data_IF_791128836444
#
_entry.id   IF_791128836444
#
_cell.length_a   1.000
_cell.length_b   1.000
_cell.length_c   1.000
_cell.angle_alpha   90.00
_cell.angle_beta   90.00
_cell.angle_gamma   90.00
#
_symmetry.space_group_name_H-M   'P 1'
#
loop_
_entity.id
_entity.type
_entity.pdbx_description
1 polymer ?
#
# COMPACT_ATOMS: atom_id res chain seq x y z
N UNK A 1 -18.80 -69.22 -40.05
CA UNK A 1 -19.13 -67.70 -40.30
C UNK A 1 -21.01 -67.00 -39.93
N UNK A 2 -20.89 -66.11 -39.02
CA UNK A 2 -20.25 -65.11 -38.57
C UNK A 2 -20.25 -65.47 -36.79
N UNK A 3 -20.04 -64.30 -35.78
CA UNK A 3 -20.69 -64.04 -34.46
C UNK A 3 -20.04 -63.87 -33.78
N UNK A 4 -19.40 -62.14 -33.62
CA UNK A 4 -19.51 -61.73 -32.07
C UNK A 4 -18.24 -62.17 -31.27
N UNK A 5 -16.85 -61.47 -31.18
CA UNK A 5 -16.33 -61.62 -30.46
C UNK A 5 -16.98 -60.47 -28.90
N UNK A 6 -16.97 -60.44 -27.64
CA UNK A 6 -17.26 -59.62 -26.78
C UNK A 6 -15.75 -59.92 -25.83
N UNK A 7 -14.38 -58.42 -26.30
CA UNK A 7 -13.86 -58.72 -25.20
C UNK A 7 -13.79 -57.28 -24.83
N UNK A 8 -14.22 -56.71 -23.83
CA UNK A 8 -13.66 -55.75 -22.72
C UNK A 8 -13.01 -54.75 -23.54
N UNK A 9 -13.75 -53.88 -23.10
CA UNK A 9 -13.12 -52.32 -23.13
C UNK A 9 -12.91 -51.57 -21.78
N UNK A 10 -11.48 -52.05 -21.38
CA UNK A 10 -10.59 -51.25 -20.27
C UNK A 10 -9.79 -49.95 -21.49
N UNK A 11 -9.81 -48.80 -20.41
CA UNK A 11 -9.15 -47.64 -20.90
C UNK A 11 -9.84 -46.67 -21.60
N UNK A 12 -10.72 -45.63 -20.87
CA UNK A 12 -10.05 -44.40 -21.14
C UNK A 12 -10.68 -43.31 -20.41
N UNK A 13 -11.10 -43.39 -19.00
CA UNK A 13 -11.78 -42.59 -18.17
C UNK A 13 -10.80 -41.59 -17.55
N UNK A 14 -9.79 -40.73 -18.51
CA UNK A 14 -9.18 -39.94 -18.72
C UNK A 14 -10.43 -38.76 -18.78
N UNK A 15 -11.38 -38.00 -18.08
CA UNK A 15 -12.27 -36.92 -17.86
C UNK A 15 -11.38 -36.05 -17.87
N UNK A 16 -11.73 -35.22 -19.62
CA UNK A 16 -11.22 -33.92 -19.87
C UNK A 16 -11.47 -32.66 -18.54
N UNK A 17 -10.34 -32.95 -17.81
CA UNK A 17 -10.27 -31.75 -16.18
C UNK A 17 -10.59 -30.72 -17.21
N UNK A 18 -11.48 -29.88 -17.28
CA UNK A 18 -11.98 -28.40 -17.29
C UNK A 18 -10.47 -27.66 -17.56
N UNK A 19 -10.16 -27.41 -18.26
CA UNK A 19 -9.32 -26.19 -18.09
C UNK A 19 -9.61 -25.21 -17.12
N UNK A 20 -8.47 -25.32 -16.08
CA UNK A 20 -8.86 -24.44 -14.66
C UNK A 20 -8.64 -22.93 -15.89
N UNK A 21 -9.60 -22.37 -15.58
CA UNK A 21 -9.73 -21.10 -15.69
C UNK A 21 -8.72 -20.10 -14.96
N UNK A 22 -7.64 -20.14 -15.39
CA UNK A 22 -6.29 -19.83 -15.10
C UNK A 22 -6.40 -18.27 -14.90
N UNK A 23 -6.64 -17.37 -13.99
CA UNK A 23 -6.32 -16.10 -13.96
C UNK A 23 -5.68 -15.60 -15.32
N UNK A 24 -5.70 -14.81 -15.80
CA UNK A 24 -4.48 -14.52 -16.77
C UNK A 24 -3.00 -14.11 -16.36
N UNK A 25 -3.41 -13.49 -15.12
CA UNK A 25 -2.18 -12.54 -14.50
C UNK A 25 -2.09 -13.61 -13.23
N UNK A 26 -2.06 -15.25 -13.29
CA UNK A 26 -1.33 -15.92 -12.34
C UNK A 26 -0.95 -16.72 -13.31
N UNK A 27 -1.33 -16.68 -14.64
CA UNK A 27 -0.63 -17.62 -15.90
C UNK A 27 0.45 -17.28 -16.41
N UNK A 28 1.41 -15.90 -15.97
CA UNK A 28 1.98 -15.32 -16.48
C UNK A 28 3.38 -15.73 -15.31
N UNK A 29 4.68 -16.35 -15.42
CA UNK A 29 6.24 -16.17 -14.71
C UNK A 29 6.62 -15.36 -14.39
N UNK A 30 7.93 -14.91 -13.90
CA UNK A 30 8.75 -13.96 -13.73
C UNK A 30 9.68 -14.70 -14.71
N UNK A 31 10.26 -13.44 -15.76
CA UNK A 31 11.62 -13.73 -16.35
C UNK A 31 12.81 -14.26 -15.52
N UNK A 32 12.55 -13.67 -14.50
CA UNK A 32 14.07 -14.29 -13.29
C UNK A 32 13.78 -16.01 -12.54
N UNK A 33 12.84 -16.28 -13.18
CA UNK A 33 12.19 -17.95 -12.81
C UNK A 33 12.38 -18.42 -14.00
N UNK A 34 12.90 -17.96 -15.29
CA UNK A 34 13.14 -18.90 -17.03
C UNK A 34 11.88 -18.32 -17.53
N UNK A 35 10.73 -17.57 -17.20
CA UNK A 35 9.89 -17.29 -18.07
C UNK A 35 10.35 -16.42 -19.14
N UNK A 36 9.64 -16.14 -20.56
CA UNK A 36 10.39 -15.63 -21.35
C UNK A 36 9.72 -14.81 -21.93
N UNK A 37 8.24 -15.16 -21.37
CA UNK A 37 7.27 -14.35 -22.02
C UNK A 37 7.24 -13.19 -22.52
N UNK A 38 7.42 -12.42 -21.23
CA UNK A 38 7.86 -11.28 -20.86
C UNK A 38 8.70 -10.13 -21.15
N UNK A 39 9.40 -11.14 -22.24
CA UNK A 39 10.61 -10.27 -22.57
C UNK A 39 9.88 -9.58 -24.15
N UNK A 40 8.94 -9.80 -24.73
CA UNK A 40 7.73 -9.49 -25.75
C UNK A 40 7.03 -8.06 -25.61
N UNK A 41 7.71 -7.07 -26.50
CA UNK A 41 6.79 -6.11 -26.38
C UNK A 41 5.28 -5.80 -26.17
N UNK A 42 4.80 -6.77 -27.21
CA UNK A 42 3.02 -6.91 -27.52
C UNK A 42 2.69 -7.53 -26.21
N UNK A 43 3.48 -8.73 -25.94
CA UNK A 43 2.94 -9.63 -24.91
C UNK A 43 2.60 -8.54 -23.67
N UNK A 44 3.91 -7.72 -23.58
CA UNK A 44 3.66 -7.07 -21.87
C UNK A 44 2.85 -5.83 -21.86
N UNK A 45 2.02 -5.09 -23.22
CA UNK A 45 1.38 -4.71 -23.34
C UNK A 45 0.09 -5.25 -23.14
N UNK A 46 -0.16 -6.09 -24.30
CA UNK A 46 -1.53 -7.18 -23.02
C UNK A 46 -1.83 -7.66 -21.88
N UNK A 47 -0.40 -7.89 -21.09
CA UNK A 47 -0.48 -7.91 -19.88
C UNK A 47 -0.77 -6.87 -19.09
N UNK A 48 0.00 -5.54 -19.41
CA UNK A 48 -1.12 -4.13 -18.82
C UNK A 48 -1.96 -3.83 -19.14
N UNK A 49 -2.81 -4.06 -20.37
CA UNK A 49 -4.21 -4.07 -20.47
C UNK A 49 -5.27 -4.65 -19.44
N UNK A 50 -4.63 -6.20 -19.17
CA UNK A 50 -5.38 -7.43 -18.56
C UNK A 50 -4.86 -6.89 -16.65
N UNK A 51 -4.08 -6.09 -16.44
CA UNK A 51 -4.06 -6.06 -15.30
C UNK A 51 -4.86 -4.11 -15.05
N UNK A 52 -4.78 -3.37 -15.83
CA UNK A 52 -5.88 -2.29 -15.89
C UNK A 52 -7.30 -2.93 -15.51
N UNK A 53 -7.41 -3.43 -16.52
CA UNK A 53 -9.03 -3.92 -17.03
C UNK A 53 -9.29 -4.26 -15.53
N UNK A 54 -8.70 -5.30 -14.83
CA UNK A 54 -8.66 -5.66 -13.55
C UNK A 54 -8.65 -4.93 -12.27
N UNK A 55 -7.68 -3.95 -12.21
CA UNK A 55 -7.71 -2.54 -11.44
C UNK A 55 -9.16 -1.54 -11.56
N UNK A 56 -9.65 -1.27 -13.03
CA UNK A 56 -10.74 -1.07 -12.87
C UNK A 56 -11.69 -1.73 -12.55
N UNK A 57 -11.94 -3.28 -12.68
CA UNK A 57 -13.32 -3.62 -12.38
C UNK A 57 -12.99 -3.41 -10.68
N UNK A 58 -11.91 -4.18 -9.62
CA UNK A 58 -11.65 -3.53 -8.56
C UNK A 58 -12.23 -2.13 -7.99
N UNK A 59 -11.55 -1.32 -9.01
CA UNK A 59 -12.34 -0.04 -8.41
C UNK A 59 -13.74 0.50 -8.39
N UNK A 60 -14.37 -0.63 -9.84
CA UNK A 60 -15.62 -0.13 -9.65
C UNK A 60 -16.58 -1.28 -8.93
N UNK A 61 -16.26 -1.96 -8.16
CA UNK A 61 -16.96 -3.00 -7.42
C UNK A 61 -16.70 -2.28 -5.73
N UNK A 62 -15.64 -1.63 -5.46
CA UNK A 62 -15.38 -0.98 -4.21
C UNK A 62 -16.69 0.32 -4.86
N UNK A 63 -17.11 0.62 -5.49
CA UNK A 63 -18.14 2.37 -5.05
C UNK A 63 -17.91 3.55 -4.77
N UNK A 64 -17.33 3.27 -3.51
CA UNK A 64 -16.87 4.65 -3.26
C UNK A 64 -15.49 4.74 -3.17
N UNK A 65 -14.86 6.22 -3.20
CA UNK A 65 -13.02 6.18 -2.58
C UNK A 65 -12.71 6.14 -1.61
N UNK A 66 -13.44 5.71 -0.75
CA UNK A 66 -13.31 5.55 0.63
C UNK A 66 -13.12 3.97 1.23
N UNK A 67 -13.71 3.60 0.66
CA UNK A 67 -14.09 2.12 0.56
C UNK A 67 -13.11 1.58 -0.19
N UNK A 68 -12.46 1.98 -1.35
CA UNK A 68 -11.14 1.94 -1.98
C UNK A 68 -9.94 1.65 -1.27
N UNK A 69 -10.38 2.98 -0.71
CA UNK A 69 -8.75 3.23 0.35
C UNK A 69 -8.17 2.40 1.79
N UNK A 70 -9.98 2.52 2.34
CA UNK A 70 -9.74 1.22 3.37
C UNK A 70 -9.41 -0.55 2.71
N UNK A 71 -10.26 -0.53 1.70
CA UNK A 71 -9.65 -1.81 0.66
C UNK A 71 -7.64 -2.26 0.37
N UNK A 72 -7.44 -0.51 -0.04
CA UNK A 72 -5.79 -0.73 -0.43
C UNK A 72 -5.17 -0.44 1.46
N UNK A 73 -5.55 0.09 1.91
CA UNK A 73 -5.23 -0.10 3.56
C UNK A 73 -4.99 -1.68 4.47
N UNK A 74 -6.44 -2.85 4.16
CA UNK A 74 -5.96 -3.68 4.84
C UNK A 74 -4.99 -4.95 3.88
N UNK A 75 -4.36 -4.30 2.81
CA UNK A 75 -3.24 -5.09 2.50
C UNK A 75 -1.88 -4.87 2.93
N UNK A 76 -1.72 -3.76 3.82
CA UNK A 76 -0.71 -3.34 4.71
C UNK A 76 -0.51 -4.82 5.61
N UNK A 77 0.28 -5.18 5.25
CA UNK A 77 1.11 -6.31 6.10
C UNK A 77 1.81 -5.44 7.36
N UNK A 78 1.67 -5.44 8.03
CA UNK A 78 2.77 -5.11 9.21
C UNK A 78 3.80 -6.65 9.05
N UNK A 79 5.20 -5.96 8.47
CA UNK A 79 6.09 -6.99 9.10
C UNK A 79 6.73 -6.89 10.10
N UNK A 80 5.75 -7.24 11.39
CA UNK A 80 6.76 -7.87 12.42
C UNK A 80 5.29 -7.57 13.89
N UNK A 81 5.23 -8.59 14.38
CA UNK A 81 6.09 -8.73 15.87
C UNK A 81 7.12 -10.11 15.38
N UNK A 82 8.02 -9.97 15.93
CA UNK A 82 9.00 -10.85 16.92
C UNK A 82 8.21 -12.09 17.68
N UNK A 83 8.62 -13.18 17.83
CA UNK A 83 8.26 -14.15 19.03
C UNK A 83 6.56 -14.25 18.69
N UNK A 84 6.24 -15.96 18.27
CA UNK A 84 7.15 -17.40 19.22
C UNK A 84 6.90 -18.17 18.43
N UNK A 85 7.73 -19.49 18.48
CA UNK A 85 7.59 -20.92 17.54
C UNK A 85 6.52 -21.93 18.12
N UNK A 86 5.79 -21.97 17.81
CA UNK A 86 5.16 -23.37 17.80
C UNK A 86 4.09 -23.85 17.05
N UNK A 87 4.73 -24.68 16.24
CA UNK A 87 4.10 -25.71 15.29
C UNK A 87 2.93 -26.46 16.04
N UNK A 88 1.64 -27.12 15.88
CA UNK A 88 0.62 -27.86 16.03
C UNK A 88 0.47 -28.43 14.63
N UNK A 89 0.88 -29.82 14.86
CA UNK A 89 0.60 -31.05 13.96
C UNK A 89 -0.74 -31.37 14.50
N UNK A 90 -1.33 -31.90 12.78
CA UNK A 90 -2.52 -31.99 13.11
C UNK A 90 -3.27 -33.45 13.25
N UNK A 91 -3.90 -32.88 14.55
CA UNK A 91 -4.60 -34.67 14.74
C UNK A 91 -6.16 -34.74 14.56
N UNK A 92 -6.28 -35.66 13.96
CA UNK A 92 -7.28 -36.14 12.58
C UNK A 92 -8.40 -36.57 14.18
N UNK A 93 -9.93 -36.27 14.29
CA UNK A 93 -10.83 -36.29 14.70
C UNK A 93 -12.17 -36.14 13.76
N UNK A 94 -12.57 -37.31 13.24
CA UNK A 94 -13.71 -37.24 12.21
C UNK A 94 -15.03 -36.91 13.72
N UNK A 95 -15.72 -35.72 13.24
CA UNK A 95 -17.02 -36.05 13.81
C UNK A 95 -17.85 -35.03 13.06
N UNK A 96 -19.01 -35.46 12.40
CA UNK A 96 -19.93 -34.98 11.52
C UNK A 96 -20.97 -34.50 12.23
N UNK A 97 -21.54 -32.94 12.23
CA UNK A 97 -22.33 -32.18 11.79
C UNK A 97 -22.15 -30.71 11.86
N UNK A 98 -23.23 -30.04 11.06
CA UNK A 98 -23.66 -29.10 10.97
C UNK A 98 -22.65 -28.03 9.75
N UNK A 99 -23.41 -28.51 8.55
CA UNK A 99 -22.63 -27.06 7.36
C UNK A 99 -22.93 -25.94 7.48
N UNK A 100 -23.00 -25.25 8.11
CA UNK A 100 -22.83 -23.81 8.27
C UNK A 100 -21.49 -22.88 7.32
N UNK A 101 -22.16 -23.05 6.45
CA UNK A 101 -21.59 -22.42 4.99
C UNK A 101 -20.96 -20.79 5.47
N UNK A 102 -19.84 -20.80 6.03
CA UNK A 102 -18.93 -19.18 6.55
C UNK A 102 -19.12 -18.75 4.89
N UNK A 103 -19.93 -17.93 4.35
CA UNK A 103 -18.99 -17.38 3.44
C UNK A 103 -17.75 -16.70 4.11
N UNK A 104 -16.96 -16.33 3.27
CA UNK A 104 -15.58 -15.76 4.01
C UNK A 104 -16.36 -13.98 3.91
N UNK A 105 -15.84 -13.48 4.61
CA UNK A 105 -16.12 -11.49 4.28
C UNK A 105 -15.43 -11.37 3.22
N UNK A 106 -16.65 -10.45 2.33
CA UNK A 106 -16.24 -10.47 0.71
C UNK A 106 -14.87 -9.42 1.02
N UNK A 107 -14.55 -9.06 2.05
CA UNK A 107 -13.40 -8.15 2.44
C UNK A 107 -11.80 -8.99 2.06
N UNK A 108 -11.51 -10.31 2.11
CA UNK A 108 -10.31 -11.25 1.84
C UNK A 108 -10.44 -11.49 0.15
N UNK A 109 -11.67 -11.80 -0.30
CA UNK A 109 -11.51 -11.71 -1.90
C UNK A 109 -11.11 -10.60 -2.54
N UNK A 110 -11.58 -9.18 -2.09
CA UNK A 110 -10.86 -8.47 -2.83
C UNK A 110 -9.45 -7.75 -2.36
N UNK A 111 -9.14 -8.37 -1.14
CA UNK A 111 -7.59 -7.91 -0.83
C UNK A 111 -6.79 -8.79 -1.44
N UNK A 112 -7.16 -10.44 -1.62
CA UNK A 112 -6.50 -11.50 -2.59
C UNK A 112 -6.49 -10.49 -4.24
N UNK A 113 -7.56 -10.17 -4.44
CA UNK A 113 -7.55 -9.27 -5.98
C UNK A 113 -6.40 -8.26 -6.17
N UNK A 114 -6.56 -7.53 -5.55
CA UNK A 114 -5.49 -6.47 -5.52
C UNK A 114 -4.15 -6.70 -5.17
N UNK A 115 -3.92 -7.95 -3.64
CA UNK A 115 -2.41 -8.36 -4.23
C UNK A 115 -1.91 -8.89 -5.64
N UNK A 116 -2.76 -9.77 -5.68
CA UNK A 116 -2.67 -10.15 -7.32
C UNK A 116 -2.40 -9.40 -8.43
N UNK A 117 -2.72 -7.77 -8.44
CA UNK A 117 -2.56 -6.58 -9.08
C UNK A 117 -1.54 -6.36 -9.13
N UNK A 118 -0.80 -6.11 -7.27
CA UNK A 118 0.50 -5.71 -7.13
C UNK A 118 1.49 -6.75 -7.91
N UNK A 119 1.40 -8.49 -7.39
CA UNK A 119 2.24 -8.87 -8.03
C UNK A 119 2.34 -9.23 -9.42
N UNK A 120 1.20 -8.55 -10.33
CA UNK A 120 0.94 -8.79 -11.75
C UNK A 120 2.62 -7.77 -12.26
N UNK A 121 1.99 -6.72 -11.33
CA UNK A 121 2.64 -4.96 -11.98
C UNK A 121 4.37 -5.39 -11.55
N UNK A 122 4.59 -6.37 -10.39
CA UNK A 122 6.05 -6.52 -10.29
C UNK A 122 6.35 -7.67 -10.75
N UNK A 123 5.82 -8.43 -11.88
CA UNK A 123 6.04 -9.58 -12.75
C UNK A 123 6.21 -8.41 -14.04
N UNK A 124 5.25 -7.48 -14.24
CA UNK A 124 5.59 -6.42 -15.65
C UNK A 124 6.60 -5.85 -15.23
N UNK A 125 7.13 -5.29 -14.16
CA UNK A 125 8.48 -4.28 -13.88
C UNK A 125 9.45 -5.28 -14.37
N UNK A 126 9.49 -6.42 -13.85
CA UNK A 126 10.29 -7.29 -13.93
C UNK A 126 10.85 -7.77 -15.79
N UNK A 127 9.90 -7.99 -16.52
CA UNK A 127 9.53 -8.43 -17.62
C UNK A 127 10.55 -6.93 -18.52
N UNK A 128 9.91 -5.82 -18.49
CA UNK A 128 10.76 -4.59 -18.66
C UNK A 128 11.83 -4.23 -18.29
N UNK A 129 12.23 -4.34 -17.21
CA UNK A 129 14.12 -4.55 -17.21
C UNK A 129 14.57 -5.27 -17.76
N UNK A 130 13.86 -6.18 -17.66
CA UNK A 130 14.81 -7.56 -18.55
C UNK A 130 14.57 -7.34 -20.19
N UNK A 131 13.72 -6.86 -20.58
CA UNK A 131 13.60 -6.63 -22.03
C UNK A 131 14.56 -4.79 -22.15
N UNK A 132 15.11 -4.85 -21.22
CA UNK A 132 15.65 -3.63 -21.82
C UNK A 132 14.80 -2.28 -22.28
N UNK A 133 13.49 -1.92 -22.28
CA UNK A 133 12.50 -1.28 -22.54
C UNK A 133 12.37 -0.22 -22.12
N UNK A 134 12.89 0.82 -22.96
CA UNK A 134 12.68 2.48 -22.55
C UNK A 134 12.34 3.47 -23.20
N UNK A 135 10.68 3.38 -23.43
CA UNK A 135 9.82 4.09 -24.25
C UNK A 135 8.54 4.52 -23.78
N UNK A 136 7.80 5.05 -23.98
CA UNK A 136 6.23 6.38 -23.79
C UNK A 136 5.43 5.04 -22.73
N UNK A 137 5.55 3.39 -23.69
CA UNK A 137 4.73 2.70 -22.89
C UNK A 137 5.57 1.98 -21.13
N UNK A 138 6.52 2.18 -21.02
CA UNK A 138 7.88 1.85 -20.13
C UNK A 138 7.49 2.57 -19.16
N UNK A 139 7.67 3.90 -19.44
CA UNK A 139 7.11 5.38 -18.46
C UNK A 139 5.89 5.36 -17.90
N UNK A 140 5.03 5.28 -18.80
CA UNK A 140 3.26 5.20 -18.47
C UNK A 140 3.08 3.94 -17.34
N UNK A 141 3.56 3.00 -17.65
CA UNK A 141 3.28 1.48 -16.96
C UNK A 141 4.01 1.72 -15.38
N UNK A 142 5.45 2.22 -15.32
CA UNK A 142 5.88 2.38 -14.24
C UNK A 142 4.56 3.74 -13.28
N UNK A 143 4.80 4.77 -14.06
CA UNK A 143 3.89 5.54 -13.27
C UNK A 143 2.61 5.41 -12.72
N UNK A 144 2.09 4.37 -13.45
CA UNK A 144 0.63 3.44 -12.90
C UNK A 144 1.28 2.46 -11.91
N UNK A 145 2.42 1.99 -11.77
CA UNK A 145 2.98 0.98 -10.62
C UNK A 145 3.39 1.96 -9.54
N UNK A 146 3.68 2.66 -9.39
CA UNK A 146 3.92 4.06 -8.36
C UNK A 146 2.73 4.63 -7.39
N UNK A 147 1.84 4.75 -8.57
CA UNK A 147 0.67 5.81 -7.91
C UNK A 147 -0.08 4.46 -7.28
N UNK A 148 -0.08 3.10 -7.46
CA UNK A 148 -0.69 1.78 -7.10
C UNK A 148 -0.58 1.55 -5.96
N UNK A 149 1.25 1.32 -6.18
CA UNK A 149 2.26 1.05 -5.07
C UNK A 149 2.09 2.31 -3.70
N UNK A 150 1.96 3.13 -3.78
CA UNK A 150 1.64 4.54 -3.10
C UNK A 150 0.66 4.15 -2.13
N UNK A 151 -0.52 4.28 -2.94
CA UNK A 151 -1.82 4.30 -2.35
C UNK A 151 -1.72 3.00 -1.46
N UNK A 152 -1.40 1.81 -2.20
CA UNK A 152 -1.28 0.15 -1.10
C UNK A 152 -0.40 0.44 0.06
N UNK A 153 0.49 1.64 0.58
CA UNK A 153 1.76 1.98 1.40
C UNK A 153 2.79 0.22 1.26
N UNK A 154 3.03 0.08 0.22
CA UNK A 154 4.14 -0.57 -0.24
C UNK A 154 5.75 -0.08 -0.50
N UNK A 155 6.44 0.35 0.20
CA UNK A 155 7.51 1.20 -0.02
C UNK A 155 8.70 0.03 -0.93
N UNK A 156 8.69 -1.42 -1.07
CA UNK A 156 9.22 -2.31 -0.98
C UNK A 156 9.38 -2.04 -2.98
N UNK A 157 7.88 -2.09 -3.32
CA UNK A 157 7.58 -1.95 -5.03
C UNK A 157 7.37 -0.54 -5.26
N UNK A 158 7.17 1.07 -4.52
CA UNK A 158 7.46 1.97 -5.02
C UNK A 158 8.71 2.64 -5.44
N UNK A 159 9.46 2.71 -4.25
CA UNK A 159 10.26 3.24 -4.25
C UNK A 159 11.34 2.62 -5.39
N UNK A 160 11.61 1.86 -5.14
CA UNK A 160 12.58 1.11 -6.44
C UNK A 160 12.02 1.48 -7.73
N UNK A 161 10.97 1.29 -7.93
CA UNK A 161 10.02 1.99 -9.18
C UNK A 161 10.52 3.17 -9.53
N UNK A 162 10.28 4.23 -8.39
CA UNK A 162 10.43 5.61 -8.55
C UNK A 162 12.03 5.98 -9.03
N UNK A 163 12.90 5.07 -8.44
CA UNK A 163 14.37 4.88 -8.73
C UNK A 163 14.52 4.99 -10.11
N UNK A 164 14.13 3.76 -10.59
CA UNK A 164 14.68 3.41 -11.79
C UNK A 164 13.93 4.43 -12.85
N UNK A 165 12.66 4.86 -12.70
CA UNK A 165 11.72 5.60 -13.84
C UNK A 165 13.16 6.99 -13.74
N UNK A 166 13.14 7.58 -12.59
CA UNK A 166 13.72 8.65 -12.68
C UNK A 166 15.37 8.64 -13.47
N UNK A 167 16.23 7.45 -12.60
CA UNK A 167 17.48 7.50 -13.43
C UNK A 167 17.94 6.45 -14.20
N UNK A 168 17.04 5.53 -14.66
CA UNK A 168 16.96 5.53 -16.19
C UNK A 168 16.13 5.32 -17.43
N UNK A 169 14.81 5.54 -16.80
CA UNK A 169 13.88 5.72 -17.83
C UNK A 169 14.44 7.17 -18.44
N UNK A 170 14.07 7.83 -17.58
CA UNK A 170 13.75 9.76 -17.64
C UNK A 170 14.88 10.11 -18.56
N UNK A 171 16.39 9.78 -17.79
CA UNK A 171 17.23 9.76 -18.78
C UNK A 171 17.55 9.63 -20.56
N UNK A 172 16.81 8.13 -20.59
CA UNK A 172 16.78 8.36 -22.67
C UNK A 172 15.52 8.51 -23.22
N UNK A 173 14.02 8.96 -22.06
CA UNK A 173 12.89 8.98 -22.66
C UNK A 173 12.29 10.06 -21.63
N UNK A 174 12.52 11.23 -21.66
CA UNK A 174 12.37 12.22 -20.92
C UNK A 174 10.89 12.15 -20.55
N UNK A 175 10.52 12.45 -19.41
CA UNK A 175 9.11 12.22 -19.14
C UNK A 175 8.81 13.91 -18.83
N UNK A 176 7.30 14.11 -18.88
CA UNK A 176 6.94 15.63 -18.63
C UNK A 176 7.59 16.51 -17.23
N UNK A 177 7.55 17.67 -17.21
CA UNK A 177 7.86 17.97 -16.33
C UNK A 177 6.71 17.89 -15.25
N UNK A 178 5.56 17.45 -15.17
CA UNK A 178 4.30 17.54 -14.28
C UNK A 178 5.08 15.89 -13.35
N UNK A 179 5.09 14.72 -14.39
CA UNK A 179 5.62 13.74 -14.25
C UNK A 179 6.38 13.79 -13.27
N UNK A 180 7.74 14.05 -13.62
CA UNK A 180 8.90 14.33 -12.78
C UNK A 180 9.22 15.06 -11.48
N UNK A 181 7.76 16.03 -11.42
CA UNK A 181 7.54 16.54 -10.62
C UNK A 181 6.19 16.17 -9.66
N UNK A 182 5.92 14.96 -9.62
CA UNK A 182 4.72 13.97 -9.00
C UNK A 182 5.66 13.47 -8.28
N UNK A 183 6.46 12.20 -9.52
CA UNK A 183 7.15 11.13 -8.71
C UNK A 183 8.79 11.47 -7.80
N UNK A 184 9.10 12.69 -7.88
CA UNK A 184 10.19 13.57 -7.29
C UNK A 184 9.16 13.87 -5.33
N UNK A 185 8.60 14.28 -5.65
CA UNK A 185 7.15 15.03 -4.81
C UNK A 185 7.18 13.32 -3.85
N UNK A 186 6.69 12.46 -4.70
CA UNK A 186 6.59 10.89 -3.21
C UNK A 186 7.70 10.58 -3.28
N UNK A 187 8.94 10.49 -4.02
CA UNK A 187 10.24 10.36 -3.25
C UNK A 187 10.84 11.32 -1.96
N UNK A 188 10.56 12.35 -2.17
CA UNK A 188 10.56 13.31 -0.42
C UNK A 188 9.90 13.16 0.28
N UNK A 189 8.60 12.85 -0.07
CA UNK A 189 7.60 12.68 0.96
C UNK A 189 7.71 11.12 1.94
N UNK A 190 8.13 10.46 1.23
CA UNK A 190 8.87 9.18 1.49
C UNK A 190 9.98 8.85 2.48
N UNK A 191 10.89 9.56 2.15
CA UNK A 191 12.44 9.92 2.58
C UNK A 191 11.87 11.01 3.64
N UNK A 192 11.15 11.82 3.93
CA UNK A 192 10.70 12.74 5.08
C UNK A 192 9.85 11.73 6.15
N UNK A 193 8.81 11.45 5.63
CA UNK A 193 7.70 10.68 6.17
C UNK A 193 7.66 9.30 6.29
N UNK A 194 8.58 8.55 5.90
CA UNK A 194 8.75 7.23 6.64
C UNK A 194 10.33 7.04 6.98
N UNK A 195 11.21 7.44 6.13
CA UNK A 195 12.74 7.27 6.06
C UNK A 195 13.65 8.23 7.61
N UNK A 196 12.21 9.31 7.96
CA UNK A 196 12.70 10.06 9.10
C UNK A 196 14.21 10.87 8.41
N UNK A 197 14.51 10.49 7.22
CA UNK A 197 15.75 11.40 6.91
C UNK A 197 15.54 13.09 6.25
N UNK A 198 15.26 13.67 7.15
CA UNK A 198 15.22 15.13 6.18
C UNK A 198 16.10 16.15 5.50
N UNK A 199 17.17 15.68 5.74
CA UNK A 199 18.40 16.50 5.14
C UNK A 199 18.58 15.78 3.57
N UNK A 200 18.49 14.24 3.01
CA UNK A 200 18.32 13.68 2.32
C UNK A 200 16.91 14.51 1.19
N UNK A 201 15.89 14.30 2.03
CA UNK A 201 14.75 14.78 1.86
C UNK A 201 14.75 16.22 1.16
N UNK A 202 15.31 17.34 1.53
CA UNK A 202 15.82 18.44 1.26
C UNK A 202 17.02 18.27 0.04
N UNK A 203 17.84 17.52 0.17
CA UNK A 203 18.60 17.51 -0.87
C UNK A 203 18.19 17.15 -2.33
N UNK A 204 17.07 15.62 -2.16
CA UNK A 204 16.34 15.56 -3.61
C UNK A 204 15.65 16.26 -3.75
N UNK A 205 14.44 17.47 -3.20
CA UNK A 205 13.83 18.39 -3.37
C UNK A 205 14.61 19.38 -4.43
N UNK A 206 15.96 19.91 -3.86
CA UNK A 206 16.74 20.20 -4.65
C UNK A 206 17.22 20.16 -5.83
N UNK A 207 17.57 18.71 -6.12
CA UNK A 207 18.35 17.85 -7.06
C UNK A 207 16.80 17.83 -8.03
N UNK A 208 16.24 18.12 -8.05
CA UNK A 208 14.57 17.84 -8.96
C UNK A 208 14.01 19.36 -9.10
N UNK A 209 14.76 20.56 -8.59
CA UNK A 209 14.25 21.09 -8.80
C UNK A 209 12.49 21.17 -7.89
N UNK A 210 12.19 21.18 -7.35
CA UNK A 210 10.81 20.25 -6.51
C UNK A 210 10.02 22.20 -6.32
N UNK A 211 8.75 22.29 -7.14
CA UNK A 211 8.31 23.52 -7.37
C UNK A 211 6.91 23.28 -6.43
N UNK A 212 6.24 21.76 -5.57
CA UNK A 212 5.14 21.96 -4.95
C UNK A 212 5.22 22.66 -3.85
N UNK A 213 4.74 23.95 -3.71
CA UNK A 213 4.07 24.49 -2.80
C UNK A 213 3.72 23.43 -1.00
N UNK A 214 2.74 22.62 -1.60
CA UNK A 214 2.67 21.52 -0.45
C UNK A 214 3.54 20.42 -0.32
N UNK A 215 4.52 19.89 -0.69
CA UNK A 215 5.50 19.33 -0.09
C UNK A 215 6.24 20.05 0.68
N UNK A 216 6.80 21.02 0.19
CA UNK A 216 7.57 21.99 0.50
C UNK A 216 7.03 22.76 2.35
N UNK A 217 5.40 22.49 2.40
CA UNK A 217 4.83 22.94 3.44
C UNK A 217 4.55 21.82 4.63
N UNK A 218 5.02 20.52 3.61
CA UNK A 218 4.92 19.61 4.88
C UNK A 218 5.99 18.92 5.03
N UNK A 219 7.52 19.79 4.63
CA UNK A 219 8.59 19.22 5.22
C UNK A 219 8.50 20.30 6.38
N UNK A 220 8.50 21.26 5.91
CA UNK A 220 8.65 22.87 6.80
C UNK A 220 7.36 22.03 8.28
N UNK A 221 6.17 21.55 8.04
CA UNK A 221 5.77 21.26 8.93
C UNK A 221 6.46 20.01 10.07
N UNK A 222 6.99 18.93 9.27
CA UNK A 222 7.63 17.77 10.03
C UNK A 222 8.98 18.33 10.47
N UNK A 223 9.70 19.40 10.15
CA UNK A 223 10.59 20.08 10.47
C UNK A 223 10.50 21.09 11.67
N UNK A 224 9.41 21.64 11.70
CA UNK A 224 9.09 21.83 13.15
C UNK A 224 8.19 21.62 14.14
N UNK A 225 7.60 19.94 13.89
CA UNK A 225 7.22 19.35 14.73
C UNK A 225 5.76 19.86 14.44
N UNK A 226 5.44 20.71 13.61
CA UNK A 226 3.82 21.62 14.01
C UNK A 226 2.77 20.47 13.06
N UNK A 227 2.27 19.54 14.18
CA UNK A 227 1.00 18.67 13.98
C UNK A 227 -0.43 19.29 12.79
N UNK A 228 -0.48 20.60 13.73
CA UNK A 228 -1.22 21.57 13.52
C UNK A 228 -1.48 21.48 11.62
N UNK A 229 -0.17 22.47 11.55
CA UNK A 229 -0.03 22.53 10.14
C UNK A 229 0.45 21.28 9.57
N UNK A 230 0.63 20.59 9.93
CA UNK A 230 0.78 18.87 9.31
C UNK A 230 -0.52 18.67 8.72
N UNK A 231 -1.20 18.47 9.47
CA UNK A 231 -2.88 17.86 9.41
C UNK A 231 -3.45 18.77 8.36
N UNK A 232 -3.45 20.05 8.82
CA UNK A 232 -4.25 21.19 7.64
C UNK A 232 -3.88 21.19 6.36
N UNK A 233 -2.20 20.52 5.84
CA UNK A 233 -1.81 20.10 4.34
C UNK A 233 -2.07 18.69 4.53
N UNK A 234 -2.03 18.01 5.30
CA UNK A 234 -2.96 16.88 4.58
C UNK A 234 -4.37 16.49 4.67
N UNK A 235 -5.07 17.31 4.47
CA UNK A 235 -6.28 17.17 4.53
C UNK A 235 -6.75 17.71 2.35
N UNK A 236 -5.40 18.87 2.29
CA UNK A 236 -5.65 19.75 1.59
C UNK A 236 -4.71 19.03 -0.12
N UNK A 237 -3.81 17.87 0.58
CA UNK A 237 -3.04 17.59 -0.53
C UNK A 237 -3.91 16.14 -1.14
N UNK A 238 -3.24 15.66 -2.55
CA UNK A 238 -3.50 14.86 -3.29
C UNK A 238 -3.66 13.33 -2.32
N UNK A 239 -4.81 12.54 -2.66
CA UNK A 239 -4.65 11.49 -2.12
C UNK A 239 -3.17 10.49 -1.90
N UNK A 240 -2.74 10.34 -3.42
CA UNK A 240 -1.13 9.87 -3.08
C UNK A 240 0.07 9.96 -1.80
N UNK A 241 -0.19 11.62 -1.87
CA UNK A 241 0.90 12.63 -0.89
C UNK A 241 0.43 12.28 0.24
N UNK A 242 -1.16 12.04 0.77
CA UNK A 242 -1.66 12.09 1.67
C UNK A 242 -1.00 10.95 2.43
N UNK A 243 -1.44 9.73 1.32
CA UNK A 243 -1.04 8.55 1.99
C UNK A 243 0.41 7.96 2.36
N UNK A 244 1.42 9.07 2.33
CA UNK A 244 2.56 8.97 1.85
C UNK A 244 3.06 9.32 3.75
N UNK A 245 2.22 10.88 3.79
CA UNK A 245 2.15 11.43 5.01
C UNK A 245 1.81 10.71 6.26
N UNK A 246 0.73 9.71 5.98
CA UNK A 246 -0.03 8.47 7.45
C UNK A 246 1.34 8.50 7.93
N UNK A 247 2.28 8.14 7.37
CA UNK A 247 3.89 7.30 8.10
C UNK A 247 4.05 8.25 9.31
N UNK A 248 4.20 9.41 9.26
CA UNK A 248 4.54 10.54 9.67
C UNK A 248 3.63 11.00 11.08
N UNK A 249 2.67 10.91 10.46
CA UNK A 249 1.27 11.55 11.61
C UNK A 249 1.49 11.34 13.05
N UNK A 250 1.51 9.91 13.50
CA UNK A 250 1.84 8.98 14.88
C UNK A 250 2.70 10.18 15.50
N UNK A 251 3.95 10.07 15.03
CA UNK A 251 5.26 10.63 15.30
C UNK A 251 4.73 12.27 15.89
N UNK A 252 4.47 12.76 14.96
CA UNK A 252 4.57 13.92 15.30
C UNK A 252 3.31 14.46 15.97
N UNK A 253 2.05 13.89 15.63
CA UNK A 253 1.08 13.89 16.97
C UNK A 253 1.96 13.44 18.65
N UNK A 254 2.25 12.34 18.43
CA UNK A 254 2.96 12.25 19.71
C UNK A 254 3.55 13.09 20.63
N UNK A 255 4.65 13.59 19.50
CA UNK A 255 5.60 14.93 19.85
C UNK A 255 4.60 16.32 20.30
N UNK A 256 3.42 16.51 19.84
CA UNK A 256 2.21 17.61 20.22
C UNK A 256 2.06 17.12 21.54
N UNK A 257 1.24 15.75 21.94
CA UNK A 257 0.73 15.30 22.79
C UNK A 257 1.96 15.52 24.27
N UNK A 258 2.89 15.26 23.88
CA UNK A 258 4.29 15.54 24.79
C UNK A 258 4.53 16.78 25.64
N UNK A 259 3.96 17.54 24.27
CA UNK A 259 4.24 19.01 24.44
C UNK A 259 3.17 19.63 25.18
N UNK A 260 2.06 19.09 25.19
CA UNK A 260 0.74 19.54 25.72
C UNK A 260 0.94 18.86 27.37
N UNK A 261 1.83 17.82 27.85
CA UNK A 261 2.25 17.38 28.48
C UNK A 261 2.80 18.36 29.90
N UNK A 262 3.67 18.84 29.34
CA UNK A 262 4.35 19.75 29.34
C UNK A 262 3.81 21.50 30.02
N UNK A 263 3.28 21.60 28.88
CA UNK A 263 2.97 22.82 29.32
C UNK A 263 1.52 23.07 29.94
N UNK A 264 0.86 22.16 30.00
CA UNK A 264 -0.54 22.48 30.85
C UNK A 264 -0.60 21.60 31.91
N UNK A 265 -1.69 21.73 32.55
CA UNK A 265 -1.98 20.75 34.03
C UNK A 265 -3.03 20.06 33.88
N UNK A 266 -3.98 20.72 32.97
CA UNK A 266 -5.49 20.88 32.84
C UNK A 266 -5.93 21.24 31.22
N UNK A 267 -6.70 20.72 29.99
CA UNK A 267 -6.88 20.58 29.19
C UNK A 267 -8.33 20.43 29.14
N UNK A 268 -9.08 21.25 28.25
CA UNK A 268 -10.44 21.18 27.62
C UNK A 268 -10.81 20.05 26.84
N UNK A 269 -11.26 18.78 26.62
CA UNK A 269 -12.05 17.95 26.27
C UNK A 269 -11.78 17.84 24.74
N UNK A 270 -12.44 19.03 24.41
CA UNK A 270 -12.95 19.29 22.77
C UNK A 270 -11.72 20.20 22.29
N UNK A 271 -10.82 20.80 23.03
CA UNK A 271 -9.38 21.09 22.57
C UNK A 271 -8.45 20.43 22.15
N UNK A 272 -8.48 18.91 23.21
CA UNK A 272 -7.30 18.26 22.73
C UNK A 272 -7.72 17.60 21.75
N UNK A 273 -8.86 17.41 21.41
CA UNK A 273 -9.31 16.25 20.02
C UNK A 273 -9.34 16.97 18.84
N UNK A 274 -9.25 18.42 18.95
CA UNK A 274 -9.48 19.46 17.79
C UNK A 274 -8.22 19.82 17.59
N UNK A 275 -7.46 19.91 18.02
CA UNK A 275 -5.25 19.56 18.21
C UNK A 275 -4.71 18.70 17.90
N UNK A 276 -5.48 17.62 18.12
CA UNK A 276 -4.72 16.17 17.56
C UNK A 276 -5.41 15.38 16.58
N UNK A 277 -7.20 16.24 16.13
CA UNK A 277 -7.58 15.38 15.46
C UNK A 277 -8.17 13.57 15.58
N UNK A 278 -8.44 13.36 16.86
CA UNK A 278 -8.07 12.03 17.15
C UNK A 278 -9.21 11.75 18.32
N UNK A 279 -9.36 10.47 18.64
CA UNK A 279 -10.55 10.41 19.05
C UNK A 279 -10.01 10.15 20.83
N UNK A 280 -10.46 10.99 21.90
CA UNK A 280 -9.95 10.50 23.36
C UNK A 280 -9.52 8.80 23.82
N UNK A 281 -10.15 7.79 22.91
CA UNK A 281 -9.86 6.30 22.47
C UNK A 281 -8.84 5.93 21.70
N UNK A 282 -8.85 7.08 20.77
CA UNK A 282 -7.37 6.37 19.80
C UNK A 282 -6.15 6.74 20.67
N UNK A 283 -5.92 8.06 21.27
CA UNK A 283 -4.93 8.57 22.08
C UNK A 283 -4.44 7.61 22.98
N UNK A 284 -5.51 7.24 24.25
CA UNK A 284 -5.52 6.31 25.38
C UNK A 284 -5.16 4.64 24.56
N UNK A 285 -5.36 4.59 23.61
CA UNK A 285 -5.52 3.00 23.01
C UNK A 285 -4.00 3.18 22.33
N UNK A 286 -3.95 4.05 21.16
CA UNK A 286 -3.19 3.74 20.03
C UNK A 286 -1.78 4.70 20.80
N UNK A 287 -1.94 6.05 20.80
CA UNK A 287 -0.38 6.74 21.59
C UNK A 287 0.18 6.60 22.81
N UNK A 288 -0.68 6.02 23.90
CA UNK A 288 -0.03 5.48 25.08
C UNK A 288 -0.34 6.56 25.84
N UNK A 289 -1.50 7.41 25.93
CA UNK A 289 -1.78 8.59 26.81
C UNK A 289 -2.43 8.13 28.16
N UNK A 290 -1.42 8.25 29.53
CA UNK A 290 -2.22 7.81 30.60
C UNK A 290 -2.86 9.16 31.45
N UNK A 291 -3.32 9.93 30.59
CA UNK A 291 -4.20 10.93 31.33
C UNK A 291 -5.49 10.77 31.68
N UNK A 292 -5.98 11.37 32.73
CA UNK A 292 -7.27 11.57 33.08
C UNK A 292 -8.62 12.22 32.93
N UNK A 293 -9.77 11.54 32.34
CA UNK A 293 -10.76 12.36 32.18
C UNK A 293 -11.58 12.32 33.16
N UNK A 294 -12.14 14.02 33.71
CA UNK A 294 -12.40 14.66 34.63
C UNK A 294 -14.03 15.87 34.54
N UNK A 295 -15.05 15.06 34.39
CA UNK A 295 -16.06 16.09 34.40
C UNK A 295 -16.18 16.92 32.94
N UNK A 296 -15.18 16.49 31.39
CA UNK A 296 -15.26 16.92 30.41
C UNK A 296 -14.03 17.99 30.39
N UNK A 297 -13.17 17.87 31.62
CA UNK A 297 -11.43 18.24 31.12
C UNK A 297 -10.28 16.83 30.97
N UNK A 298 -9.20 17.12 30.83
CA UNK A 298 -8.60 16.16 30.83
C UNK A 298 -7.50 16.42 31.80
N UNK A 299 -7.20 16.04 32.34
CA UNK A 299 -6.34 15.73 34.04
C UNK A 299 -4.92 15.31 33.48
N UNK A 300 -3.84 16.31 33.01
CA UNK A 300 -2.82 15.98 32.27
C UNK A 300 -1.67 15.40 33.70
N UNK A 301 -1.71 16.49 34.26
CA UNK A 301 -0.79 16.35 36.16
C UNK A 301 -1.50 17.15 37.00
N UNK A 302 -1.48 15.95 37.86
CA UNK A 302 -1.95 16.38 39.19
C UNK A 302 -0.98 17.40 39.89
N UNK A 303 -1.23 18.43 40.54
CA UNK A 303 -0.64 19.14 41.46
C UNK A 303 -0.60 18.68 42.61
N UNK A 304 1.12 18.21 43.14
CA UNK A 304 1.61 18.07 44.12
C UNK A 304 1.41 19.29 45.17
N UNK A 305 0.51 19.08 46.19
CA UNK A 305 0.05 19.76 47.38
C UNK A 305 1.63 19.64 47.94
N UNK A 306 2.12 20.63 48.28
CA UNK A 306 2.93 21.00 49.36
C UNK A 306 2.60 20.73 50.29
#
# INVERSE_FOLDING_TARGET
MPGRGSKSSLSSSWGRLKPVEQDPLQSMGLPSKGDTRLLDYKTQENFYTNIVDKYMAFCSEAGQRDELLRRLSSLHIDAMPAADSRIPIPQYTNSSAGASRFLPPDNMSSANDLSGILVALRKLREGLVASNRVDEFSAQAYLFCIRLSVLAKQPESYHAAILHLLHVIHVRHPLTSLEVQEVAGYLVLDTACRRRQLAEAIAIRQQFKLQDEKVNAVLQAIIHDNYVLFRRIQKNVDGHKARLMEWAERDVRIHTLKCLGRAYLSVDFKFLEDVTASKWEDLTRNDGVGWELDKGRVIIRKVKTR
#
